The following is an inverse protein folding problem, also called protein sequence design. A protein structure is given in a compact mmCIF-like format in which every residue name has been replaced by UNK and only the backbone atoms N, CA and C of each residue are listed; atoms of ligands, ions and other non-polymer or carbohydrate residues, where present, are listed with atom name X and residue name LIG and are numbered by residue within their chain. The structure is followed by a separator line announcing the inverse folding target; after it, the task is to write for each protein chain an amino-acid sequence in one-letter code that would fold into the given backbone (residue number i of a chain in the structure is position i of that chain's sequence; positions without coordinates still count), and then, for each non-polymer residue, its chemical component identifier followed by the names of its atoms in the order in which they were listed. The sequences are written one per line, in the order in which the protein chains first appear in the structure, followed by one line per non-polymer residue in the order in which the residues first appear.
data_IF_402978176285
#
_entry.id   IF_402978176285
#
_cell.length_a   1.000
_cell.length_b   1.000
_cell.length_c   1.000
_cell.angle_alpha   90.00
_cell.angle_beta   90.00
_cell.angle_gamma   90.00
#
_symmetry.space_group_name_H-M   'P 1'
#
loop_
_entity.id
_entity.type
_entity.pdbx_description
1 polymer ?
#
# COMPACT_ATOMS: atom_id res chain seq x y z
N UNK A 1 16.60 -1.89 5.79
CA UNK A 1 15.94 -1.83 4.85
C UNK A 1 14.35 -1.65 4.45
N UNK A 2 13.60 -1.01 3.84
CA UNK A 2 12.56 -0.99 4.27
C UNK A 2 11.63 -2.13 3.45
N UNK A 3 10.62 -2.65 3.84
CA UNK A 3 10.20 -3.93 3.10
C UNK A 3 9.44 -3.43 1.99
N UNK A 4 9.09 -2.11 1.48
CA UNK A 4 8.50 -1.58 0.26
C UNK A 4 9.46 -1.73 -0.62
N UNK A 5 10.87 -1.18 -0.11
CA UNK A 5 11.94 -1.68 -1.11
C UNK A 5 12.52 -3.07 -1.83
N UNK A 6 12.29 -3.71 -0.87
CA UNK A 6 12.16 -5.21 -0.98
C UNK A 6 11.23 -5.89 -1.83
N UNK A 7 10.21 -5.30 -1.55
CA UNK A 7 8.85 -5.99 -2.77
C UNK A 7 9.13 -5.21 -3.95
N UNK A 8 9.68 -3.82 -4.43
CA UNK A 8 10.01 -3.48 -5.33
C UNK A 8 11.40 -4.14 -5.98
N UNK A 9 12.60 -4.39 -5.33
CA UNK A 9 13.77 -5.30 -5.63
C UNK A 9 13.24 -6.92 -6.41
N UNK A 10 12.11 -6.94 -5.61
CA UNK A 10 11.79 -8.64 -5.95
C UNK A 10 11.14 -8.30 -7.23
N UNK A 11 10.52 -7.05 -7.86
CA UNK A 11 9.25 -7.00 -8.91
C UNK A 11 7.93 -7.60 -8.50
N UNK A 12 7.19 -7.95 -6.96
CA UNK A 12 6.31 -7.94 -6.32
C UNK A 12 5.53 -6.43 -5.96
N UNK A 13 6.47 -5.53 -6.18
CA UNK A 13 5.88 -4.12 -6.36
C UNK A 13 6.34 -2.72 -7.40
N UNK A 14 5.25 -2.75 -8.50
CA UNK A 14 6.14 -1.90 -9.76
C UNK A 14 5.03 -0.85 -9.98
N UNK A 15 5.72 -0.06 -10.12
CA UNK A 15 5.19 1.38 -10.31
C UNK A 15 4.72 1.43 -11.76
N UNK A 16 3.51 2.11 -12.07
CA UNK A 16 2.52 2.85 -12.94
C UNK A 16 2.33 4.37 -13.18
N UNK A 17 3.16 4.83 -14.50
CA UNK A 17 2.86 5.94 -14.83
C UNK A 17 1.75 6.35 -15.16
N UNK A 18 1.01 5.48 -15.46
CA UNK A 18 -0.42 6.30 -16.24
C UNK A 18 -1.50 6.28 -14.97
N UNK A 19 -1.42 5.55 -14.11
CA UNK A 19 -1.97 5.25 -12.73
C UNK A 19 -1.11 6.42 -11.37
N UNK A 20 -0.18 6.62 -11.80
CA UNK A 20 0.59 7.02 -10.41
C UNK A 20 0.54 5.94 -8.95
N UNK A 21 0.78 4.95 -9.96
CA UNK A 21 0.38 4.10 -7.91
C UNK A 21 1.12 2.86 -8.76
N UNK A 22 1.25 1.91 -7.45
CA UNK A 22 1.84 0.61 -7.46
C UNK A 22 0.80 -0.74 -7.88
N UNK A 23 1.30 -1.52 -8.64
CA UNK A 23 0.68 -2.65 -8.78
C UNK A 23 1.49 -3.76 -7.65
N UNK A 24 0.46 -4.07 -7.10
CA UNK A 24 1.06 -5.07 -6.06
C UNK A 24 -0.52 -5.65 -5.12
N UNK A 25 0.07 -6.68 -4.52
CA UNK A 25 -0.74 -7.24 -3.57
C UNK A 25 -0.90 -6.49 -2.66
N UNK A 26 -2.23 -5.81 -1.99
CA UNK A 26 -2.32 -5.01 -0.71
C UNK A 26 -1.46 -5.42 0.53
N UNK A 27 -2.03 -6.84 1.00
CA UNK A 27 -1.60 -7.51 2.29
C UNK A 27 -0.27 -7.72 1.74
N UNK A 28 0.86 -7.24 1.02
CA UNK A 28 1.60 -7.58 1.23
C UNK A 28 2.77 -5.92 1.38
N UNK A 29 2.09 -5.08 1.19
CA UNK A 29 2.36 -3.79 1.42
C UNK A 29 2.00 -3.55 2.46
N UNK A 30 1.04 -3.73 3.09
CA UNK A 30 0.34 -4.00 4.84
C UNK A 30 1.77 -5.16 5.99
N UNK A 31 2.17 -6.20 5.22
CA UNK A 31 2.89 -6.30 5.91
C UNK A 31 4.45 -5.74 5.65
N UNK A 32 4.51 -5.07 4.43
CA UNK A 32 5.94 -4.54 4.50
C UNK A 32 5.92 -3.27 5.34
N UNK A 33 4.59 -2.76 5.50
CA UNK A 33 4.89 -1.49 6.18
C UNK A 33 5.02 -1.68 7.77
N UNK A 34 4.14 -2.68 8.18
CA UNK A 34 3.95 -2.86 9.20
C UNK A 34 5.67 -3.94 10.51
N UNK A 35 6.68 -4.18 9.10
CA UNK A 35 7.88 -4.88 9.58
C UNK A 35 8.60 -3.23 9.66
N UNK A 36 8.15 -2.20 8.95
CA UNK A 36 9.01 -1.06 9.02
C UNK A 36 8.65 0.29 9.84
N UNK A 37 7.70 -0.74 11.10
CA UNK A 37 7.80 -0.56 12.40
C UNK A 37 5.78 0.45 12.41
N UNK A 38 5.04 0.59 11.51
CA UNK A 38 4.10 1.16 11.29
C UNK A 38 2.80 0.02 12.36
N UNK A 39 2.53 0.61 13.48
CA UNK A 39 1.41 -0.40 13.34
C UNK A 39 -0.07 -0.22 12.93
N UNK A 40 -0.51 -1.30 12.59
CA UNK A 40 -2.20 -0.43 12.20
C UNK A 40 -3.16 -0.35 13.42
N UNK A 41 -3.53 0.88 13.22
CA UNK A 41 -4.63 1.94 13.33
C UNK A 41 -5.90 1.51 13.31
N UNK A 42 -6.01 1.51 11.52
CA UNK A 42 -7.32 1.48 10.87
C UNK A 42 -7.32 0.59 9.80
N UNK A 43 -8.13 -0.16 9.30
CA UNK A 43 -8.72 -1.30 8.09
C UNK A 43 -10.01 -0.84 7.68
N UNK A 44 -10.32 -1.07 6.92
CA UNK A 44 -11.35 -0.77 6.15
C UNK A 44 -11.70 -1.42 4.59
N UNK A 45 -12.16 -1.91 4.42
CA UNK A 45 -12.57 -2.62 2.79
C UNK A 45 -13.76 -2.67 2.40
N UNK A 46 -13.78 -2.24 1.25
CA UNK A 46 -15.07 -1.51 0.25
C UNK A 46 -15.25 -2.69 -0.34
N UNK A 47 -16.51 -3.31 -0.39
CA UNK A 47 -17.30 -4.65 -0.92
C UNK A 47 -17.87 -3.85 -2.63
N UNK A 48 -17.73 -4.67 -3.55
CA UNK A 48 -18.42 -4.53 -4.90
C UNK A 48 -20.16 -5.41 -4.55
N UNK A 49 -20.94 -4.63 -4.83
CA UNK A 49 -22.55 -4.86 -4.32
C UNK A 49 -22.98 -6.22 -5.53
N UNK A 50 -22.20 -6.34 -6.57
CA UNK A 50 -21.97 -7.63 -7.73
C UNK A 50 -21.71 -8.71 -7.43
N UNK A 51 -20.54 -8.73 -6.41
CA UNK A 51 -19.52 -10.02 -6.59
C UNK A 51 -19.58 -10.62 -5.39
N UNK A 52 -19.70 -9.58 -4.10
CA UNK A 52 -19.29 -10.21 -2.52
C UNK A 52 -17.80 -9.79 -2.21
N UNK A 53 -16.97 -10.11 -3.70
CA UNK A 53 -15.26 -9.37 -3.45
C UNK A 53 -15.32 -8.10 -3.12
N UNK A 54 -13.87 -7.71 -2.29
CA UNK A 54 -13.44 -6.12 -1.91
C UNK A 54 -13.43 -5.85 -3.55
N UNK A 55 -13.68 -4.30 -3.63
CA UNK A 55 -13.29 -3.40 -4.79
C UNK A 55 -12.32 -2.90 -4.14
N UNK A 56 -11.73 -3.11 -3.14
CA UNK A 56 -10.73 -2.11 -2.75
C UNK A 56 -10.67 -1.92 -1.20
N UNK A 57 -9.97 -1.31 -0.44
CA UNK A 57 -9.48 -0.91 0.51
C UNK A 57 -9.14 0.23 0.88
N UNK A 58 -9.01 0.93 2.21
CA UNK A 58 -7.45 1.47 3.10
C UNK A 58 -7.49 1.45 4.56
N UNK A 59 -6.34 1.87 4.69
CA UNK A 59 -5.40 0.85 5.80
C UNK A 59 -4.08 2.03 6.37
N UNK A 60 -4.81 2.20 7.36
CA UNK A 60 -3.48 3.32 8.04
C UNK A 60 -3.20 2.45 9.12
N UNK A 61 -1.30 3.16 9.38
CA UNK A 61 -0.62 2.52 10.75
C UNK A 61 0.16 4.05 10.87
N UNK A 62 0.78 4.06 12.37
CA UNK A 62 1.13 5.01 12.88
C UNK A 62 2.78 3.95 13.36
N UNK A 63 3.97 4.90 12.81
CA UNK A 63 5.50 4.93 13.51
C UNK A 63 5.23 5.11 14.72
N UNK A 64 5.09 5.18 16.32
CA UNK A 64 4.91 5.73 17.50
C UNK A 64 6.48 6.24 17.88
N UNK A 65 7.52 6.00 17.27
CA UNK A 65 9.39 6.25 17.67
C UNK A 65 9.21 7.50 16.97
N UNK A 66 8.94 7.51 15.26
CA UNK A 66 9.11 9.28 14.14
C UNK A 66 7.49 10.10 14.33
N UNK A 67 6.46 9.51 15.26
CA UNK A 67 5.47 9.92 14.99
C UNK A 67 4.71 9.96 13.60
N UNK A 68 5.41 9.60 12.52
CA UNK A 68 4.94 9.43 10.99
C UNK A 68 3.42 8.45 10.87
N UNK A 69 3.01 8.70 9.93
CA UNK A 69 1.30 7.84 9.14
C UNK A 69 1.81 7.48 8.40
N UNK A 70 1.72 6.26 8.21
CA UNK A 70 1.57 6.08 6.32
C UNK A 70 0.05 5.29 6.37
N UNK A 71 -0.35 5.73 5.09
CA UNK A 71 -1.79 5.31 4.29
C UNK A 71 -1.47 4.49 3.18
N UNK A 72 -2.21 3.35 3.12
CA UNK A 72 -2.73 2.60 2.10
C UNK A 72 -4.20 2.74 1.67
N UNK A 73 -4.03 3.10 0.38
CA UNK A 73 -5.21 3.00 0.01
C UNK A 73 -5.25 2.20 -1.71
N UNK A 74 -6.35 0.74 -2.07
CA UNK A 74 -6.06 0.13 -3.31
C UNK A 74 -7.53 0.01 -3.68
N UNK A 75 -7.30 -0.41 -4.84
CA UNK A 75 -8.25 -0.51 -5.80
C UNK A 75 -8.14 -1.79 -6.76
N UNK A 76 -9.05 -3.11 -6.53
CA UNK A 76 -9.00 -3.87 -6.96
C UNK A 76 -9.30 -4.26 -8.46
N UNK A 77 -8.28 -4.35 -9.35
CA UNK A 77 -9.06 -4.68 -10.99
C UNK A 77 -9.29 -5.65 -10.92
N UNK A 78 -10.76 -6.15 -11.72
CA UNK A 78 -11.35 -7.14 -12.34
C UNK A 78 -10.65 -8.04 -13.01
N UNK A 79 -10.12 -9.15 -12.62
CA UNK A 79 -9.47 -10.19 -13.12
C UNK A 79 -7.63 -10.43 -13.11
N UNK A 80 -7.51 -9.58 -12.01
CA UNK A 80 -6.07 -9.18 -11.57
C UNK A 80 -6.33 -9.96 -9.91
N UNK A 81 -4.61 -10.36 -9.52
CA UNK A 81 -4.55 -10.55 -8.12
C UNK A 81 -4.05 -9.78 -7.73
N UNK A 82 -3.42 -8.94 -8.23
CA UNK A 82 -2.80 -7.48 -7.48
C UNK A 82 -4.00 -6.07 -7.87
N UNK A 83 -3.39 -5.10 -6.80
CA UNK A 83 -4.55 -4.61 -7.06
C UNK A 83 -3.59 -2.86 -7.83
N UNK A 84 -4.00 -1.79 -7.89
CA UNK A 84 -3.67 -0.48 -7.75
C UNK A 84 -3.28 0.23 -6.47
N UNK A 85 -2.21 0.25 -5.60
CA UNK A 85 -2.23 0.77 -4.19
C UNK A 85 -1.57 2.45 -4.27
N UNK A 86 -2.08 3.34 -3.62
CA UNK A 86 -1.38 4.31 -3.49
C UNK A 86 -0.98 4.39 -1.95
N UNK A 87 0.11 4.91 -1.80
CA UNK A 87 1.08 4.98 -0.57
C UNK A 87 1.52 6.21 0.05
N UNK A 88 1.32 6.69 1.24
CA UNK A 88 1.63 7.76 1.65
C UNK A 88 2.63 7.83 3.27
N UNK A 89 3.57 8.08 2.57
CA UNK A 89 4.10 8.33 4.37
C UNK A 89 3.97 9.91 4.78
N UNK A 90 3.50 10.08 5.75
CA UNK A 90 3.86 11.18 6.37
C UNK A 90 3.06 12.49 5.26
N UNK A 91 1.91 12.83 4.54
CA UNK A 91 1.52 13.03 3.45
C UNK A 91 2.33 13.40 2.40
N UNK A 92 3.44 13.00 2.13
CA UNK A 92 4.01 12.69 1.06
C UNK A 92 3.43 11.25 0.58
N UNK A 93 3.61 11.25 -0.96
CA UNK A 93 3.52 10.17 -1.68
C UNK A 93 4.56 9.29 -1.71
N UNK A 94 4.50 7.95 -1.73
CA UNK A 94 5.60 7.07 -2.12
C UNK A 94 5.24 6.60 -3.78
N UNK A 95 6.42 7.42 -4.06
CA UNK A 95 6.36 7.64 -5.83
C UNK A 95 7.58 6.47 -6.18
N UNK A 96 8.03 6.39 -7.26
CA UNK A 96 9.30 5.54 -8.10
C UNK A 96 10.39 6.36 -7.21
N UNK A 97 10.52 7.24 -7.01
CA UNK A 97 11.35 7.91 -6.23
C UNK A 97 11.70 7.85 -4.72
N UNK A 98 10.46 7.58 -3.99
CA UNK A 98 10.31 7.75 -2.96
C UNK A 98 11.49 6.83 -1.85
N UNK A 99 12.70 7.59 -0.91
CA UNK A 99 13.59 7.24 -0.35
C UNK A 99 12.52 7.47 0.89
N UNK A 100 12.43 5.91 1.77
CA UNK A 100 11.91 5.89 3.19
C UNK A 100 12.82 6.50 4.29
N UNK A 101 12.66 8.33 4.04
CA UNK A 101 13.72 8.87 4.92
C UNK A 101 13.69 8.86 6.74
#
# INVERSE_FOLDING_TARGET
MSGLAELRRHGRMMWTEPQRGWVAAPEEILTALAKDGFEECKRALTSSRSDSRPAGGVWQGVDARTATVASAIWVNRPGWQQAIVFIDIDGQSFEEGGAVS
#
